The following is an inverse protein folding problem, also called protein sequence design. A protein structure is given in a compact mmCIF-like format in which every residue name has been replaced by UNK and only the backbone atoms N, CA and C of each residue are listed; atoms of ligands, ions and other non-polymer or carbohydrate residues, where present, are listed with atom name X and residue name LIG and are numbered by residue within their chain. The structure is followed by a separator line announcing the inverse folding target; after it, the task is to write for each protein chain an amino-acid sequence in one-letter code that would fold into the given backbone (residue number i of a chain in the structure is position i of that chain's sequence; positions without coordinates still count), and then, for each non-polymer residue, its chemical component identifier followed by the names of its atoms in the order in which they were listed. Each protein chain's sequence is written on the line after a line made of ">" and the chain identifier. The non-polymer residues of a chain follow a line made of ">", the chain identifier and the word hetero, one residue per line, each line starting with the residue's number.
data_IF_313029492250
#
_entry.id   IF_313029492250
#
_cell.length_a   1.000
_cell.length_b   1.000
_cell.length_c   1.000
_cell.angle_alpha   90.00
_cell.angle_beta   90.00
_cell.angle_gamma   90.00
#
_symmetry.space_group_name_H-M   'P 1'
#
loop_
_entity.id
_entity.type
_entity.pdbx_description
1 polymer ?
#
# COMPACT_ATOMS: atom_id res chain seq x y z
N UNK A 1 -40.69 69.21 1.34
CA UNK A 1 -40.25 67.85 2.12
C UNK A 1 -39.22 66.71 1.69
N UNK A 2 -38.29 67.49 2.40
CA UNK A 2 -36.73 66.95 2.05
C UNK A 2 -36.49 65.60 2.71
N UNK A 3 -36.56 64.37 1.92
CA UNK A 3 -35.96 62.83 2.12
C UNK A 3 -34.80 62.91 2.80
N UNK A 4 -34.04 62.91 4.14
CA UNK A 4 -32.93 62.74 4.26
C UNK A 4 -32.99 60.62 4.35
N UNK A 5 -31.84 60.31 3.62
CA UNK A 5 -30.91 58.90 3.52
C UNK A 5 -30.25 58.61 4.17
N UNK A 6 -30.53 58.17 5.20
CA UNK A 6 -29.48 57.49 6.53
C UNK A 6 -28.49 56.28 5.86
N UNK A 7 -27.36 56.32 5.66
CA UNK A 7 -26.14 55.35 5.02
C UNK A 7 -26.05 54.76 6.17
N UNK A 8 -26.47 53.00 6.73
CA UNK A 8 -25.41 52.55 7.45
C UNK A 8 -24.45 52.07 7.17
N UNK A 9 -23.37 52.25 7.45
CA UNK A 9 -22.00 51.59 7.37
C UNK A 9 -22.09 50.41 8.25
N UNK A 10 -21.65 49.70 7.50
CA UNK A 10 -22.01 47.71 7.59
C UNK A 10 -20.26 47.54 8.15
N UNK A 11 -19.82 47.59 9.65
CA UNK A 11 -18.28 47.53 9.96
C UNK A 11 -17.81 45.85 9.79
N UNK A 12 -17.67 45.65 8.81
CA UNK A 12 -17.03 43.70 8.65
C UNK A 12 -15.67 43.99 9.81
N UNK A 13 -16.28 43.20 10.86
CA UNK A 13 -15.27 42.21 11.94
C UNK A 13 -14.35 41.15 10.74
N UNK A 14 -13.23 41.58 10.53
CA UNK A 14 -11.53 40.81 10.49
C UNK A 14 -12.05 39.78 11.79
N UNK A 15 -12.21 38.62 11.23
CA UNK A 15 -12.01 37.61 12.41
C UNK A 15 -10.61 37.46 12.18
N UNK A 16 -9.64 37.73 12.54
CA UNK A 16 -8.16 37.03 12.50
C UNK A 16 -8.32 35.63 13.48
N UNK A 17 -8.11 34.69 12.54
CA UNK A 17 -8.28 33.46 12.66
C UNK A 17 -6.62 32.90 13.45
N UNK A 18 -5.89 33.33 14.65
CA UNK A 18 -4.73 33.15 15.15
C UNK A 18 -5.05 31.34 14.95
N UNK A 19 -4.14 30.85 14.64
CA UNK A 19 -3.72 29.37 14.55
C UNK A 19 -2.99 29.42 15.74
N UNK A 20 -3.63 28.92 16.29
CA UNK A 20 -2.50 28.01 17.57
C UNK A 20 -1.62 27.46 16.89
N UNK A 21 -0.31 26.81 16.91
CA UNK A 21 0.10 25.85 16.61
C UNK A 21 0.36 25.22 17.94
N UNK A 22 -0.52 24.33 18.48
CA UNK A 22 -0.09 23.30 19.53
C UNK A 22 -1.05 22.06 19.10
N UNK A 23 -0.30 21.02 17.85
CA UNK A 23 -0.99 19.98 18.17
C UNK A 23 0.74 19.00 18.52
N UNK A 24 0.77 19.06 19.81
CA UNK A 24 1.71 17.96 20.72
C UNK A 24 1.19 16.94 20.20
N UNK A 25 0.81 15.86 19.15
CA UNK A 25 0.83 14.79 19.10
C UNK A 25 2.08 14.06 19.13
N UNK A 26 1.82 12.98 19.57
CA UNK A 26 3.15 12.15 19.19
C UNK A 26 3.93 12.47 17.89
N UNK A 27 5.17 12.53 17.55
CA UNK A 27 5.53 12.69 16.45
C UNK A 27 5.71 11.53 15.91
N UNK A 28 5.49 11.78 14.39
CA UNK A 28 6.06 9.73 13.48
C UNK A 28 7.09 9.97 13.44
N UNK A 29 8.02 8.56 13.07
CA UNK A 29 9.44 8.39 12.93
C UNK A 29 9.74 9.78 11.93
N UNK A 30 9.38 9.97 11.42
CA UNK A 30 9.77 10.92 10.00
C UNK A 30 9.75 12.61 10.64
N UNK A 31 9.02 13.03 11.91
CA UNK A 31 8.68 13.89 12.23
C UNK A 31 7.72 14.93 12.12
N UNK A 32 6.46 14.29 11.50
CA UNK A 32 5.42 14.51 10.76
C UNK A 32 3.86 14.28 11.85
N UNK A 33 2.57 15.14 11.53
CA UNK A 33 1.81 14.66 12.03
C UNK A 33 1.36 13.72 11.95
N UNK A 34 1.06 12.80 12.79
CA UNK A 34 0.38 11.28 12.84
C UNK A 34 -1.21 11.55 12.55
N UNK A 35 -1.31 10.68 11.72
CA UNK A 35 -2.31 9.82 10.44
C UNK A 35 -3.31 8.93 10.94
N UNK A 36 -4.34 9.65 11.71
CA UNK A 36 -4.96 8.71 12.70
C UNK A 36 -6.47 8.19 11.62
N UNK A 37 -6.17 8.67 10.48
CA UNK A 37 -7.34 7.58 9.41
C UNK A 37 -7.22 5.95 9.83
N UNK A 38 -8.83 5.39 10.07
CA UNK A 38 -9.06 4.47 10.44
C UNK A 38 -7.98 3.35 11.81
N UNK A 39 -7.52 4.14 11.96
CA UNK A 39 -6.22 3.90 13.63
C UNK A 39 -6.66 2.56 14.41
N UNK A 40 -7.86 2.12 14.50
CA UNK A 40 -8.09 1.02 14.97
C UNK A 40 -8.26 0.02 14.62
N UNK A 41 -8.00 -0.29 12.88
CA UNK A 41 -7.97 -0.78 11.89
C UNK A 41 -6.51 -1.62 11.66
N UNK A 42 -5.64 -0.72 11.86
CA UNK A 42 -4.50 -0.05 11.28
C UNK A 42 -3.36 -1.42 12.05
N UNK A 43 -2.99 -2.60 11.40
CA UNK A 43 -2.19 -4.06 11.88
C UNK A 43 -0.85 -3.73 11.89
N UNK A 44 -0.16 -2.94 10.45
CA UNK A 44 1.25 -2.76 10.02
C UNK A 44 1.52 -1.15 9.57
N UNK A 45 2.29 -0.32 9.94
CA UNK A 45 3.25 0.58 9.29
C UNK A 45 4.47 0.76 9.33
N UNK A 46 4.92 0.88 8.06
CA UNK A 46 6.01 0.80 7.62
C UNK A 46 6.76 2.39 6.63
N UNK A 47 6.81 3.06 7.59
CA UNK A 47 7.51 4.58 6.96
C UNK A 47 8.83 4.47 6.33
N UNK A 48 9.13 3.24 6.47
CA UNK A 48 10.66 3.35 5.46
C UNK A 48 11.78 4.86 5.33
N UNK A 49 11.16 5.67 6.68
CA UNK A 49 12.64 6.52 7.14
C UNK A 49 14.17 5.72 7.43
N UNK A 50 14.14 4.17 7.93
CA UNK A 50 14.92 3.21 8.20
C UNK A 50 14.21 2.12 7.72
N UNK A 51 15.34 0.65 8.55
CA UNK A 51 13.91 -0.61 8.54
C UNK A 51 13.72 -0.84 9.98
N UNK A 52 13.05 0.38 10.55
CA UNK A 52 12.34 0.57 11.46
C UNK A 52 10.99 -0.04 11.36
N UNK A 53 9.85 -0.82 12.18
CA UNK A 53 8.46 -0.58 11.50
C UNK A 53 7.82 0.24 12.68
N UNK A 54 7.00 1.51 12.14
CA UNK A 54 6.37 2.10 12.51
C UNK A 54 5.23 1.34 13.31
N UNK A 55 5.25 0.19 13.75
CA UNK A 55 3.94 -0.28 14.23
C UNK A 55 4.99 -1.12 15.66
N UNK A 56 4.62 -1.09 16.40
CA UNK A 56 5.74 -1.95 17.84
C UNK A 56 5.63 -3.27 17.57
N UNK A 57 4.76 -4.23 17.18
CA UNK A 57 4.30 -5.45 16.73
C UNK A 57 4.96 -6.19 16.10
N UNK A 58 5.81 -5.28 15.04
CA UNK A 58 6.58 -6.21 14.03
C UNK A 58 8.01 -5.72 14.15
N UNK A 59 8.86 -7.24 13.98
CA UNK A 59 10.31 -7.39 14.18
C UNK A 59 11.23 -7.50 13.00
N UNK A 60 12.19 -6.71 12.61
CA UNK A 60 13.11 -6.81 11.29
C UNK A 60 13.42 -8.51 12.23
N UNK A 61 13.08 -9.34 10.98
CA UNK A 61 13.76 -10.53 10.68
C UNK A 61 15.10 -10.72 9.89
N UNK A 62 14.93 -10.46 8.86
CA UNK A 62 15.74 -9.94 7.84
C UNK A 62 15.97 -9.23 6.99
N UNK A 63 16.82 -8.60 6.10
CA UNK A 63 16.96 -7.29 5.60
C UNK A 63 18.31 -7.93 4.32
N UNK A 64 18.78 -8.99 4.44
CA UNK A 64 19.85 -9.17 3.08
C UNK A 64 21.09 -8.07 3.13
N UNK A 65 21.23 -7.53 2.00
CA UNK A 65 22.29 -6.71 1.79
C UNK A 65 21.84 -5.04 1.64
N UNK A 66 20.49 -5.03 2.03
CA UNK A 66 20.20 -4.07 2.42
C UNK A 66 20.56 -2.97 3.53
N UNK A 67 20.76 -2.03 3.45
CA UNK A 67 21.68 -0.89 3.90
C UNK A 67 21.52 0.56 4.06
N UNK A 68 21.79 1.18 4.94
CA UNK A 68 21.26 2.76 4.94
C UNK A 68 21.09 3.72 3.82
N UNK A 69 21.60 3.08 2.59
CA UNK A 69 21.80 3.84 1.08
C UNK A 69 20.32 3.52 0.50
N UNK A 70 19.55 2.20 1.27
CA UNK A 70 18.25 2.09 0.64
C UNK A 70 17.46 3.02 1.05
N UNK A 71 17.55 3.94 2.02
CA UNK A 71 16.26 4.60 2.74
C UNK A 71 16.97 5.88 1.89
N UNK A 72 16.30 6.09 0.64
CA UNK A 72 16.48 7.24 -0.05
C UNK A 72 15.28 8.40 -0.12
N UNK A 73 15.70 9.29 -0.94
CA UNK A 73 14.28 10.44 -0.23
C UNK A 73 13.39 9.86 -1.21
N UNK A 74 12.20 10.26 -0.06
CA UNK A 74 10.68 9.70 -0.78
C UNK A 74 9.75 10.69 -1.09
N UNK A 75 8.67 10.00 -0.91
CA UNK A 75 7.31 10.76 -0.97
C UNK A 75 7.25 11.97 0.04
N UNK A 76 7.40 11.39 1.48
CA UNK A 76 7.62 11.75 2.64
C UNK A 76 8.99 11.03 3.64
N UNK A 77 9.63 11.98 3.73
CA UNK A 77 10.67 11.53 4.06
C UNK A 77 11.37 10.91 3.36
N UNK A 78 11.99 9.64 4.01
CA UNK A 78 12.72 8.49 3.08
C UNK A 78 11.92 8.03 2.57
N UNK A 79 12.25 6.98 1.67
CA UNK A 79 11.53 5.45 1.13
C UNK A 79 12.78 4.28 1.27
N UNK A 80 12.34 3.11 1.09
CA UNK A 80 13.22 2.45 0.39
C UNK A 80 13.11 1.74 -0.76
N UNK A 81 14.37 1.58 -0.95
CA UNK A 81 14.49 1.44 -2.90
C UNK A 81 15.18 0.03 -2.59
N UNK A 82 14.46 -0.80 -2.93
CA UNK A 82 14.96 -2.26 -3.65
C UNK A 82 16.11 -2.32 -4.36
N UNK A 83 16.58 -3.33 -4.23
CA UNK A 83 18.00 -3.88 -5.64
C UNK A 83 18.28 -5.59 -5.50
N UNK A 84 19.01 -6.09 -5.92
CA UNK A 84 19.32 -7.23 -5.83
C UNK A 84 20.21 -7.32 -4.60
N UNK A 85 19.24 -8.76 -4.05
CA UNK A 85 19.24 -9.16 -2.55
C UNK A 85 18.95 -8.15 -1.55
N UNK A 86 17.89 -7.28 -1.90
CA UNK A 86 17.91 -5.81 -1.29
C UNK A 86 16.28 -5.93 -0.70
N UNK A 87 16.01 -6.56 0.50
CA UNK A 87 14.87 -6.18 1.17
C UNK A 87 14.31 -6.38 2.32
N UNK A 88 13.50 -6.22 2.92
CA UNK A 88 13.14 -6.75 4.22
C UNK A 88 12.22 -7.42 4.50
N UNK A 89 12.07 -7.93 5.43
CA UNK A 89 11.45 -9.50 6.29
C UNK A 89 11.04 -8.96 7.67
N UNK A 90 9.35 -9.21 7.84
CA UNK A 90 9.27 -8.54 9.37
C UNK A 90 8.56 -9.70 9.74
N UNK A 91 8.64 -10.29 11.03
CA UNK A 91 8.41 -11.18 11.31
C UNK A 91 6.33 -10.79 12.05
N UNK A 92 5.98 -11.19 11.75
CA UNK A 92 4.14 -11.53 12.63
C UNK A 92 4.14 -12.52 13.62
N UNK A 93 3.55 -11.55 15.23
CA UNK A 93 3.22 -12.63 15.97
C UNK A 93 2.52 -13.57 15.66
N UNK A 94 2.57 -14.62 16.27
CA UNK A 94 1.53 -15.23 16.37
C UNK A 94 0.33 -14.98 16.86
N UNK A 95 0.02 -14.07 17.46
CA UNK A 95 -1.43 -13.65 18.26
C UNK A 95 -1.52 -12.49 17.42
N UNK A 96 -0.65 -11.95 16.77
CA UNK A 96 -1.05 -10.72 15.61
C UNK A 96 -2.34 -10.76 14.82
N UNK A 97 -3.07 -9.92 15.15
CA UNK A 97 -4.68 -9.97 14.33
C UNK A 97 -4.60 -10.05 12.66
N UNK A 98 -3.23 -9.22 11.75
CA UNK A 98 -2.79 -9.97 10.73
C UNK A 98 -3.02 -11.49 10.14
N UNK A 99 -2.72 -12.25 11.22
CA UNK A 99 -2.95 -13.41 10.66
C UNK A 99 -4.62 -14.12 11.07
N UNK A 100 -5.02 -13.14 11.10
CA UNK A 100 -6.77 -13.50 11.03
C UNK A 100 -7.91 -12.95 10.17
N UNK A 101 -7.30 -11.76 9.61
CA UNK A 101 -7.68 -10.85 8.55
C UNK A 101 -8.93 -11.85 7.70
N UNK A 102 -10.09 -10.85 8.23
CA UNK A 102 -10.85 -11.42 6.55
C UNK A 102 -11.60 -10.60 5.62
N UNK A 103 -11.12 -9.45 6.01
CA UNK A 103 -11.02 -8.34 5.09
C UNK A 103 -10.04 -7.58 5.17
N UNK A 104 -9.18 -6.85 3.86
CA UNK A 104 -8.19 -5.82 4.60
C UNK A 104 -7.92 -4.88 3.60
N UNK A 105 -7.10 -3.57 3.75
CA UNK A 105 -6.80 -2.75 2.97
C UNK A 105 -5.08 -2.67 3.24
N UNK A 106 -4.86 -2.69 1.64
CA UNK A 106 -3.52 -1.74 1.98
C UNK A 106 -2.98 -0.75 1.26
N UNK A 107 -2.48 0.15 1.64
CA UNK A 107 -1.87 1.44 1.22
C UNK A 107 -0.58 1.68 0.44
N UNK A 108 0.09 2.06 0.10
CA UNK A 108 1.25 2.52 -0.12
C UNK A 108 1.46 3.85 -1.21
N UNK A 109 3.01 4.85 -1.17
CA UNK A 109 3.31 5.27 -2.11
C UNK A 109 4.38 4.46 -3.19
N UNK A 110 3.87 4.50 -4.28
CA UNK A 110 4.93 3.26 -4.93
C UNK A 110 5.61 4.52 -6.55
N UNK A 111 6.58 4.38 -6.67
CA UNK A 111 7.67 5.05 -7.58
C UNK A 111 8.29 3.76 -8.33
N UNK A 112 7.32 3.74 -10.04
CA UNK A 112 8.14 2.60 -10.84
C UNK A 112 8.31 2.61 -11.91
N UNK A 113 9.57 2.68 -12.46
CA UNK A 113 10.01 2.72 -13.58
C UNK A 113 9.36 2.25 -14.58
N UNK A 114 8.89 2.32 -16.19
CA UNK A 114 8.06 1.29 -17.16
C UNK A 114 9.05 -0.23 -16.65
N UNK A 115 7.91 -1.11 -17.11
CA UNK A 115 9.08 -2.17 -17.67
C UNK A 115 8.48 -3.18 -18.32
N UNK A 116 9.09 -2.89 -19.45
CA UNK A 116 8.74 -3.34 -20.63
C UNK A 116 8.79 -5.25 -20.87
N UNK A 117 8.38 -5.98 -21.16
CA UNK A 117 8.54 -7.00 -21.97
C UNK A 117 10.04 -7.73 -21.71
N UNK A 118 10.40 -6.73 -23.07
CA UNK A 118 11.97 -7.25 -23.47
C UNK A 118 13.38 -7.15 -22.39
N UNK A 119 12.91 -6.44 -21.02
CA UNK A 119 14.21 -6.24 -20.07
C UNK A 119 13.49 -6.91 -19.02
N UNK A 120 12.70 -7.52 -18.38
CA UNK A 120 12.36 -7.39 -16.92
C UNK A 120 11.86 -8.92 -16.30
N UNK A 121 12.46 -8.76 -14.81
CA UNK A 121 11.85 -9.90 -14.40
C UNK A 121 10.62 -8.68 -13.18
N UNK A 122 9.66 -8.96 -13.07
CA UNK A 122 8.60 -8.80 -12.32
C UNK A 122 8.82 -8.20 -10.86
N UNK A 123 8.74 -7.39 -10.42
CA UNK A 123 9.36 -7.07 -8.79
C UNK A 123 8.01 -7.23 -8.11
N UNK A 124 8.85 -7.59 -6.73
CA UNK A 124 7.68 -7.96 -6.15
C UNK A 124 7.37 -7.01 -4.58
N UNK A 125 7.07 -6.22 -4.49
CA UNK A 125 6.36 -5.23 -3.88
C UNK A 125 6.37 -5.41 -2.27
N UNK A 126 5.06 -6.16 -1.89
CA UNK A 126 4.94 -6.96 -0.90
C UNK A 126 4.38 -8.63 -0.74
N UNK A 127 4.64 -9.05 0.17
CA UNK A 127 4.32 -10.54 0.37
C UNK A 127 3.56 -10.46 2.03
N UNK A 128 2.14 -10.85 2.27
CA UNK A 128 1.91 -11.36 3.51
C UNK A 128 2.05 -13.02 2.98
N UNK A 129 3.22 -13.51 3.76
CA UNK A 129 3.95 -14.63 3.22
C UNK A 129 3.94 -15.58 4.63
N UNK A 130 4.03 -16.98 4.41
CA UNK A 130 4.04 -18.07 4.68
C UNK A 130 5.85 -18.60 4.83
N UNK A 131 5.92 -18.64 6.05
CA UNK A 131 8.04 -19.44 5.50
C UNK A 131 7.82 -20.69 5.88
N UNK A 132 6.03 -21.39 5.80
CA UNK A 132 6.49 -23.41 5.30
C UNK A 132 6.63 -23.02 3.80
N UNK A 133 7.56 -23.94 3.21
CA UNK A 133 7.95 -23.86 1.41
C UNK A 133 6.71 -25.02 1.29
N UNK A 134 6.35 -25.86 2.08
CA UNK A 134 5.42 -27.02 1.78
C UNK A 134 4.14 -26.01 1.74
N UNK A 135 3.70 -25.51 2.02
CA UNK A 135 2.50 -24.78 2.44
C UNK A 135 2.23 -24.33 0.84
N UNK A 136 0.60 -24.50 0.40
CA UNK A 136 0.17 -24.37 -0.57
C UNK A 136 0.37 -22.86 -1.49
N UNK A 137 0.51 -21.72 -0.15
CA UNK A 137 0.22 -20.20 -0.80
C UNK A 137 1.93 -19.94 -0.05
N UNK A 138 2.99 -20.76 -0.21
CA UNK A 138 4.71 -20.11 0.03
C UNK A 138 4.65 -18.93 -1.26
N UNK A 139 4.06 -19.71 -2.63
CA UNK A 139 4.69 -19.36 -3.70
C UNK A 139 4.13 -17.26 -3.49
N UNK A 140 2.78 -16.97 -3.63
CA UNK A 140 1.92 -16.22 -3.98
C UNK A 140 2.30 -15.27 -2.57
N UNK A 141 2.15 -16.14 -1.10
CA UNK A 141 1.65 -15.45 -0.21
C UNK A 141 0.43 -15.22 0.09
N UNK A 142 -0.25 -14.81 1.15
CA UNK A 142 -1.72 -15.04 1.70
C UNK A 142 -2.11 -13.60 0.67
N UNK A 143 -1.32 -12.42 0.73
CA UNK A 143 -1.50 -11.16 0.23
C UNK A 143 -0.47 -11.31 -0.68
N UNK A 144 -0.24 -10.51 -2.18
CA UNK A 144 0.59 -10.50 -2.79
C UNK A 144 0.48 -9.24 -3.86
N UNK A 145 1.56 -8.20 -3.88
CA UNK A 145 1.20 -7.04 -4.69
C UNK A 145 2.37 -6.94 -5.62
N UNK A 146 2.36 -7.07 -6.79
CA UNK A 146 3.51 -6.99 -7.98
C UNK A 146 3.56 -6.60 -8.88
N UNK A 147 3.94 -5.16 -9.41
CA UNK A 147 3.99 -4.88 -10.97
C UNK A 147 4.25 -5.59 -12.10
N UNK A 148 3.69 -6.12 -12.81
CA UNK A 148 4.16 -6.76 -14.15
C UNK A 148 4.51 -5.80 -15.02
N UNK A 149 4.90 -6.50 -16.50
CA UNK A 149 5.40 -6.28 -17.37
C UNK A 149 4.23 -5.64 -18.17
N UNK A 150 5.24 -4.77 -19.25
CA UNK A 150 4.20 -4.04 -19.92
C UNK A 150 4.30 -3.64 -21.88
N UNK A 151 3.89 -3.07 -22.52
CA UNK A 151 4.65 -3.19 -24.00
C UNK A 151 5.67 -1.77 -24.21
N UNK A 152 6.99 -1.77 -24.59
CA UNK A 152 7.80 -0.74 -24.34
C UNK A 152 7.10 0.52 -24.90
N UNK A 153 7.49 1.60 -23.61
CA UNK A 153 6.64 3.08 -24.42
C UNK A 153 5.95 3.11 -23.80
N UNK A 154 4.81 2.05 -23.45
CA UNK A 154 3.20 2.40 -23.01
C UNK A 154 3.29 3.19 -21.66
N UNK A 155 4.28 3.83 -20.98
CA UNK A 155 4.10 5.01 -19.98
C UNK A 155 3.19 4.45 -18.77
N UNK A 156 2.60 3.18 -18.88
CA UNK A 156 1.81 3.09 -17.88
C UNK A 156 2.31 1.97 -16.79
N UNK A 157 1.76 1.28 -15.74
CA UNK A 157 1.68 0.23 -15.32
C UNK A 157 1.05 -1.00 -15.00
N UNK A 158 1.52 -2.29 -15.12
CA UNK A 158 0.16 -3.27 -14.70
C UNK A 158 0.60 -3.73 -13.00
N UNK A 159 -0.15 -3.66 -12.38
CA UNK A 159 -0.46 -4.08 -11.00
C UNK A 159 -1.23 -5.64 -10.93
N UNK A 160 -0.83 -6.47 -10.34
CA UNK A 160 -1.06 -7.65 -9.63
C UNK A 160 -1.35 -7.40 -8.67
N UNK A 161 -2.47 -7.96 -7.60
CA UNK A 161 -2.60 -8.70 -6.48
C UNK A 161 -3.36 -9.78 -6.10
N UNK A 162 -3.27 -10.55 -5.21
CA UNK A 162 -3.51 -12.03 -5.02
C UNK A 162 -3.90 -11.78 -3.34
N UNK A 163 -4.98 -12.31 -3.05
CA UNK A 163 -5.05 -12.42 -2.01
C UNK A 163 -5.79 -14.11 -1.67
N UNK A 164 -5.29 -14.90 -0.18
CA UNK A 164 -5.93 -15.94 -0.25
C UNK A 164 -7.23 -16.12 0.48
N UNK A 165 -7.98 -17.35 -0.09
CA UNK A 165 -8.95 -17.90 0.43
C UNK A 165 -8.98 -19.27 1.03
N UNK A 166 -8.27 -19.23 1.98
CA UNK A 166 -7.89 -20.90 2.85
C UNK A 166 -7.37 -22.14 2.07
N UNK A 167 -7.91 -22.92 2.42
CA UNK A 167 -8.07 -24.03 0.80
C UNK A 167 -8.40 -24.11 -0.84
N UNK A 168 -9.12 -23.42 -0.83
CA UNK A 168 -10.05 -22.89 -1.77
C UNK A 168 -9.04 -22.46 -3.28
N UNK A 169 -8.31 -21.76 -2.82
CA UNK A 169 -7.12 -21.02 -3.71
C UNK A 169 -6.88 -19.54 -3.54
N UNK A 170 -6.76 -18.72 -4.57
CA UNK A 170 -6.60 -17.49 -4.44
C UNK A 170 -7.16 -16.93 -5.57
N UNK A 171 -7.79 -15.67 -4.78
CA UNK A 171 -8.31 -14.49 -6.00
C UNK A 171 -7.46 -13.28 -5.95
N UNK A 172 -7.51 -13.27 -7.62
CA UNK A 172 -6.63 -12.71 -8.44
C UNK A 172 -7.25 -11.10 -9.07
N UNK A 173 -6.47 -10.73 -9.24
CA UNK A 173 -6.68 -8.91 -9.40
C UNK A 173 -5.69 -8.31 -10.17
N UNK A 174 -5.83 -8.36 -11.52
CA UNK A 174 -4.70 -7.73 -12.93
C UNK A 174 -5.25 -6.51 -13.29
N UNK A 175 -4.75 -5.38 -13.02
CA UNK A 175 -5.25 -4.30 -13.80
C UNK A 175 -4.01 -3.63 -14.85
N UNK A 176 -4.38 -4.00 -15.83
CA UNK A 176 -3.52 -3.46 -16.96
C UNK A 176 -3.69 -2.24 -18.08
N UNK A 177 -3.05 -2.38 -19.11
CA UNK A 177 -3.18 -0.85 -20.13
C UNK A 177 -4.68 -0.56 -19.89
N UNK A 178 -5.38 -1.35 -20.35
CA UNK A 178 -7.29 -0.47 -20.42
C UNK A 178 -7.72 0.28 -19.37
N UNK A 179 -6.49 -0.06 -18.02
CA UNK A 179 -6.66 1.22 -16.86
C UNK A 179 -5.23 1.68 -16.92
N UNK A 180 -4.36 2.19 -17.82
CA UNK A 180 -3.22 2.68 -18.20
C UNK A 180 -2.92 4.09 -17.79
N UNK A 181 -3.94 5.43 -17.81
CA UNK A 181 -3.91 6.34 -17.74
C UNK A 181 -4.13 6.92 -15.65
N UNK A 182 -4.23 5.68 -15.34
CA UNK A 182 -4.48 5.21 -13.84
C UNK A 182 -3.36 5.03 -12.82
N UNK A 183 -2.46 4.36 -13.71
CA UNK A 183 -0.74 3.97 -13.11
C UNK A 183 -0.11 4.21 -14.06
N UNK A 184 0.59 5.94 -14.46
CA UNK A 184 1.50 6.18 -14.30
C UNK A 184 3.12 6.04 -14.50
N UNK A 185 4.06 5.37 -14.79
CA UNK A 185 5.18 4.62 -14.96
C UNK A 185 5.99 6.04 -14.40
N UNK A 186 7.14 6.01 -13.86
CA UNK A 186 8.21 6.76 -13.18
C UNK A 186 7.74 8.01 -12.51
N UNK A 187 6.64 8.23 -11.59
CA UNK A 187 6.35 8.92 -10.93
C UNK A 187 5.63 8.27 -9.76
N UNK A 188 5.76 8.76 -8.23
CA UNK A 188 4.74 8.67 -7.00
C UNK A 188 3.36 8.53 -7.46
N UNK A 189 2.85 7.30 -7.39
CA UNK A 189 1.84 6.97 -7.13
C UNK A 189 0.96 6.76 -6.22
N UNK A 190 -0.08 7.13 -5.19
CA UNK A 190 -0.89 6.53 -4.08
C UNK A 190 -1.58 5.07 -4.26
N UNK A 191 -0.98 4.22 -3.67
CA UNK A 191 -2.42 3.08 -4.33
C UNK A 191 -3.06 2.44 -2.95
N UNK A 192 -4.27 2.53 -2.86
CA UNK A 192 -4.67 1.43 -2.23
C UNK A 192 -5.47 0.25 -2.50
N UNK A 193 -5.77 -1.11 -1.90
CA UNK A 193 -6.33 -1.81 -2.80
C UNK A 193 -6.98 -2.52 -1.33
N UNK A 194 -8.69 -2.72 -1.29
CA UNK A 194 -9.41 -3.02 -0.44
C UNK A 194 -10.07 -4.23 -0.46
N UNK A 195 -10.36 -5.08 0.33
CA UNK A 195 -11.50 -6.16 -0.11
C UNK A 195 -12.49 -6.03 1.16
N UNK A 196 -13.83 -6.22 1.07
CA UNK A 196 -14.66 -6.23 2.29
C UNK A 196 -14.96 -7.47 2.28
N UNK A 197 -14.92 -8.12 3.14
CA UNK A 197 -15.61 -9.62 3.19
C UNK A 197 -16.63 -9.55 3.08
N UNK A 198 -17.66 -8.74 3.94
CA UNK A 198 -19.24 -8.75 4.45
C UNK A 198 -19.88 -8.36 2.76
N UNK A 199 -19.42 -7.84 1.81
CA UNK A 199 -19.92 -7.45 0.45
C UNK A 199 -19.45 -8.07 -0.43
N UNK A 200 -18.00 -8.80 -0.32
CA UNK A 200 -16.99 -9.71 -1.01
C UNK A 200 -16.59 -8.78 -1.93
N UNK A 201 -16.32 -7.53 -2.14
CA UNK A 201 -15.92 -6.43 -3.20
C UNK A 201 -14.87 -6.25 -2.84
N UNK A 202 -13.97 -5.75 -3.80
CA UNK A 202 -12.74 -5.50 -4.14
C UNK A 202 -12.22 -3.76 -4.77
N UNK A 203 -11.84 -2.94 -4.42
CA UNK A 203 -11.37 -1.89 -4.63
C UNK A 203 -10.53 -1.36 -4.85
N UNK A 204 -10.19 -0.64 -6.33
CA UNK A 204 -8.73 -0.37 -6.04
C UNK A 204 -8.76 1.30 -6.24
N UNK A 205 -7.92 2.33 -4.91
CA UNK A 205 -7.69 3.47 -5.61
C UNK A 205 -6.58 3.92 -5.81
N UNK A 206 -6.41 5.11 -6.52
CA UNK A 206 -5.20 5.79 -7.08
C UNK A 206 -5.68 7.05 -6.85
N UNK A 207 -4.44 7.82 -5.88
CA UNK A 207 -3.87 9.04 -5.80
C UNK A 207 -5.66 9.54 -4.89
N UNK A 208 -6.33 8.87 -4.43
CA UNK A 208 -7.54 8.87 -3.66
C UNK A 208 -8.92 8.69 -4.29
N UNK A 209 -8.78 8.16 -5.62
CA UNK A 209 -9.61 8.42 -6.74
C UNK A 209 -10.22 6.54 -6.69
N UNK A 210 -11.36 5.98 -6.92
CA UNK A 210 -11.62 4.76 -6.83
C UNK A 210 -11.55 4.42 -8.41
N UNK A 211 -10.75 3.72 -8.91
CA UNK A 211 -10.46 3.28 -10.72
C UNK A 211 -10.76 2.28 -10.49
N UNK A 212 -11.34 1.35 -10.06
CA UNK A 212 -12.08 -0.31 -10.18
C UNK A 212 -13.61 0.04 -11.22
N UNK A 213 -12.94 -0.53 -11.91
CA UNK A 213 -14.32 -1.33 -12.86
C UNK A 213 -15.07 -2.15 -12.42
N UNK A 214 -16.44 -2.14 -12.68
CA UNK A 214 -17.66 -2.77 -12.58
C UNK A 214 -17.62 -3.93 -12.50
N UNK A 215 -16.94 -4.40 -13.76
CA UNK A 215 -16.54 -6.04 -13.84
C UNK A 215 -15.58 -7.23 -12.43
N UNK A 216 -14.56 -5.84 -12.33
CA UNK A 216 -13.65 -6.17 -11.19
C UNK A 216 -14.26 -6.20 -9.56
N UNK A 217 -15.48 -5.31 -9.61
CA UNK A 217 -15.26 -5.51 -8.00
C UNK A 217 -16.12 -6.61 -7.28
N UNK A 218 -16.99 -7.36 -7.98
CA UNK A 218 -17.01 -8.76 -7.63
C UNK A 218 -15.95 -9.94 -7.38
N UNK A 219 -16.07 -9.82 -6.14
CA UNK A 219 -14.84 -11.48 -5.93
C UNK A 219 -15.91 -12.47 -5.73
N UNK A 220 -15.76 -14.11 -6.43
CA UNK A 220 -16.12 -15.11 -6.60
C UNK A 220 -15.29 -15.92 -5.87
N UNK A 221 -15.42 -16.88 -5.51
CA UNK A 221 -15.12 -17.88 -5.49
C UNK A 221 -16.04 -19.35 -5.39
N UNK A 222 -15.58 -20.09 -5.92
CA UNK A 222 -16.69 -21.34 -6.20
C UNK A 222 -18.10 -21.16 -6.98
N UNK A 223 -17.96 -19.90 -7.87
CA UNK A 223 -19.47 -19.73 -8.38
C UNK A 223 -20.11 -19.28 -6.68
N UNK A 224 -19.44 -18.63 -5.98
CA UNK A 224 -20.23 -17.73 -4.63
C UNK A 224 -19.95 -16.43 -4.09
N UNK A 225 -20.28 -15.23 -3.95
CA UNK A 225 -19.50 -14.46 -3.15
C UNK A 225 -18.56 -15.23 -1.95
N UNK A 226 -16.96 -14.55 -2.18
CA UNK A 226 -15.54 -15.00 -1.91
C UNK A 226 -15.47 -14.63 -0.23
N UNK A 227 -16.40 -13.83 0.41
CA UNK A 227 -16.91 -14.01 2.21
C UNK A 227 -15.73 -13.38 2.55
N UNK A 228 -15.67 -14.13 4.13
CA UNK A 228 -14.64 -14.13 4.56
C UNK A 228 -13.24 -14.91 4.13
N UNK A 229 -12.03 -14.07 4.33
CA UNK A 229 -10.74 -14.62 3.87
C UNK A 229 -10.37 -15.68 5.12
N UNK A 230 -9.46 -16.74 4.48
CA UNK A 230 -8.36 -17.23 5.32
C UNK A 230 -7.27 -17.66 5.09
N UNK A 231 -6.28 -17.21 5.93
CA UNK A 231 -4.70 -17.46 5.63
C UNK A 231 -4.55 -18.71 6.21
N UNK A 232 -3.70 -18.22 5.42
CA UNK A 232 -1.91 -19.95 5.66
C UNK A 232 -1.18 -19.67 6.03
N UNK A 233 -0.66 -19.78 8.04
CA UNK A 233 0.37 -19.15 7.76
C UNK A 233 0.95 -17.47 7.98
N UNK A 234 0.08 -16.70 7.95
CA UNK A 234 0.35 -15.39 7.49
C UNK A 234 1.96 -14.94 8.63
N UNK A 235 2.70 -15.37 8.62
CA UNK A 235 3.76 -15.52 9.83
C UNK A 235 5.13 -13.99 9.38
N UNK A 236 5.34 -13.80 7.94
CA UNK A 236 6.00 -12.83 7.48
C UNK A 236 5.72 -11.17 6.90
N UNK A 237 5.89 -10.37 6.91
CA UNK A 237 5.61 -9.12 5.75
C UNK A 237 6.82 -8.92 5.22
N UNK A 238 7.16 -9.58 3.43
CA UNK A 238 8.35 -9.29 2.97
C UNK A 238 8.04 -8.25 2.52
N UNK A 239 8.86 -7.18 2.17
CA UNK A 239 9.07 -6.25 0.86
C UNK A 239 10.33 -5.89 0.28
N UNK A 240 9.88 -5.96 -0.95
CA UNK A 240 11.04 -5.68 -2.14
C UNK A 240 11.51 -6.84 -3.13
N UNK A 241 11.10 -8.10 -2.23
CA UNK A 241 11.30 -9.73 -3.00
C UNK A 241 10.34 -10.46 -2.84
N UNK A 242 10.38 -11.79 -3.65
CA UNK A 242 9.64 -13.18 -3.53
C UNK A 242 10.38 -13.87 -2.65
N UNK A 243 9.79 -14.32 -1.94
CA UNK A 243 9.83 -15.32 -0.80
C UNK A 243 10.51 -16.49 -1.43
N UNK A 244 9.99 -17.03 -2.14
CA UNK A 244 10.73 -18.78 -2.73
C UNK A 244 11.82 -18.13 -3.29
N UNK A 245 12.05 -17.50 -4.16
CA UNK A 245 13.80 -16.87 -4.16
C UNK A 245 14.17 -16.65 -2.98
N UNK A 246 14.31 -16.16 -1.91
CA UNK A 246 14.51 -16.12 -0.82
C UNK A 246 15.14 -17.56 -0.15
N UNK A 247 14.19 -18.36 0.01
CA UNK A 247 14.40 -19.51 0.67
C UNK A 247 14.86 -20.43 -0.22
N UNK A 248 13.97 -20.72 -1.02
CA UNK A 248 13.96 -22.03 -2.04
C UNK A 248 15.09 -22.13 -2.76
N UNK A 249 15.92 -20.98 -3.49
CA UNK A 249 16.55 -20.42 -4.51
C UNK A 249 15.92 -20.37 -5.88
N UNK A 250 14.50 -20.15 -5.47
CA UNK A 250 14.22 -20.37 -7.01
C UNK A 250 14.45 -19.60 -8.09
N UNK A 251 14.60 -19.63 -9.76
CA UNK A 251 15.57 -19.17 -10.70
C UNK A 251 14.66 -19.09 -11.63
N UNK A 252 13.51 -18.98 -11.37
CA UNK A 252 12.55 -18.33 -12.04
C UNK A 252 13.00 -16.85 -13.33
N UNK A 253 13.36 -16.77 -13.96
CA UNK A 253 13.97 -15.17 -14.86
C UNK A 253 12.71 -14.09 -14.73
N UNK A 254 11.22 -14.32 -14.47
CA UNK A 254 10.94 -13.43 -14.61
C UNK A 254 10.42 -12.86 -12.94
N UNK A 255 10.87 -13.63 -12.25
CA UNK A 255 11.38 -13.07 -10.56
C UNK A 255 12.11 -12.25 -10.24
N UNK A 256 11.64 -10.72 -10.13
CA UNK A 256 12.96 -9.92 -9.98
C UNK A 256 12.91 -9.29 -8.45
N UNK A 257 13.86 -8.34 -8.67
CA UNK A 257 14.05 -7.41 -6.88
C UNK A 257 13.23 -6.08 -7.63
N UNK A 258 13.40 -5.60 -6.68
CA UNK A 258 12.09 -4.31 -6.42
C UNK A 258 13.66 -2.98 -6.70
N UNK A 259 14.05 -3.35 -8.01
CA UNK A 259 15.62 -2.69 -8.06
C UNK A 259 15.04 -1.05 -8.84
N UNK A 260 15.68 -0.28 -8.55
CA UNK A 260 15.20 1.34 -8.98
C UNK A 260 13.71 1.63 -8.93
N UNK A 261 12.65 0.44 -7.85
CA UNK A 261 11.58 1.11 -7.70
C UNK A 261 11.59 1.47 -6.23
N UNK A 262 10.73 2.34 -5.94
CA UNK A 262 10.70 2.85 -4.87
C UNK A 262 8.97 2.74 -4.14
N UNK A 263 9.06 2.08 -2.62
CA UNK A 263 7.96 2.41 -1.41
C UNK A 263 8.24 2.77 -0.71
N UNK A 264 6.56 3.80 -0.18
CA UNK A 264 6.58 4.53 0.73
C UNK A 264 5.47 4.43 1.80
N UNK A 265 5.35 4.71 3.21
CA UNK A 265 4.38 5.06 3.46
C UNK A 265 3.11 3.86 3.62
N UNK A 266 3.99 2.71 3.62
CA UNK A 266 3.17 1.06 4.11
C UNK A 266 2.28 0.91 4.74
N UNK A 267 0.79 1.21 4.65
CA UNK A 267 0.12 0.69 5.76
C UNK A 267 -1.34 -0.59 5.14
N UNK A 268 -0.97 -1.32 5.79
CA UNK A 268 -2.32 -2.51 6.53
C UNK A 268 -2.82 -1.93 7.44
N UNK A 269 -4.25 -2.49 7.34
CA UNK A 269 -5.61 -2.80 7.84
C UNK A 269 -6.42 -3.82 8.04
N UNK A 270 -6.83 -4.23 8.79
CA UNK A 270 -7.19 -5.36 9.12
C UNK A 270 -9.22 -5.88 8.81
N UNK A 271 -9.58 -4.81 8.01
CA UNK A 271 -10.84 -4.40 7.40
C UNK A 271 -10.70 -3.52 5.76
N UNK A 272 -11.35 -3.71 5.06
CA UNK A 272 -11.74 -2.69 4.26
C UNK A 272 -12.03 -1.55 4.58
N UNK A 273 -11.25 -0.18 4.07
CA UNK A 273 -11.72 1.29 4.43
C UNK A 273 -12.85 1.70 3.16
N UNK A 274 -13.26 2.71 4.00
CA UNK A 274 -14.12 3.05 3.09
C UNK A 274 -13.82 3.94 2.12
N UNK A 275 -14.20 4.83 1.04
CA UNK A 275 -13.79 5.47 -0.13
C UNK A 275 -13.61 6.67 0.71
N UNK A 276 -14.72 7.13 1.72
CA UNK A 276 -14.04 8.49 2.46
C UNK A 276 -12.94 8.56 3.31
N UNK A 277 -12.77 7.36 3.75
CA UNK A 277 -11.51 6.70 5.06
C UNK A 277 -10.07 6.86 3.42
N UNK A 278 -10.41 6.49 2.61
CA UNK A 278 -9.25 6.20 1.83
C UNK A 278 -8.58 7.64 1.32
N UNK A 279 -10.14 8.53 0.89
CA UNK A 279 -9.91 9.90 0.35
C UNK A 279 -9.39 10.76 1.17
N UNK A 280 -9.59 10.37 2.97
CA UNK A 280 -8.99 11.02 4.15
C UNK A 280 -7.50 10.84 4.14
N UNK A 281 -7.13 9.95 3.94
CA UNK A 281 -5.99 9.04 3.87
C UNK A 281 -4.85 9.67 2.98
N UNK A 282 -5.14 10.03 1.95
CA UNK A 282 -4.68 10.31 0.88
C UNK A 282 -4.26 11.87 0.89
N UNK A 283 -5.60 12.48 1.31
CA UNK A 283 -5.20 13.46 1.54
C UNK A 283 -4.70 14.15 2.92
N UNK A 284 -4.66 13.50 3.97
CA UNK A 284 -3.16 13.71 5.30
C UNK A 284 -2.07 13.19 4.82
N UNK A 285 -1.59 12.40 3.76
CA UNK A 285 -0.33 11.97 3.47
C UNK A 285 0.23 12.70 2.63
N UNK A 286 -0.86 13.67 1.53
CA UNK A 286 -0.56 14.79 0.86
C UNK A 286 0.12 16.17 1.78
N UNK A 287 -0.66 16.25 2.95
CA UNK A 287 -0.33 17.20 3.61
C UNK A 287 1.05 17.14 4.44
N UNK A 288 1.39 15.91 4.38
CA UNK A 288 2.94 15.69 5.30
C UNK A 288 4.15 15.57 3.81
N UNK A 289 3.91 15.76 2.92
CA UNK A 289 4.77 16.05 1.54
C UNK A 289 5.45 17.08 1.84
N UNK A 290 7.12 16.90 1.48
CA UNK A 290 7.96 17.50 1.59
C UNK A 290 7.72 18.54 0.27
N UNK A 291 7.52 20.14 0.41
CA UNK A 291 7.44 21.09 -0.57
C UNK A 291 8.86 20.96 -1.65
#
# INVERSE_FOLDING_TARGET
>A
MKKIYVFGAAALALCAISCNKENNGPDTPNGKPEITVAKDALVAYLPFENETAGTAVLTLADKGKTTEANFVEGRTGKCFQGGENQYLIYSVPADSPIRTMKGFTYSAWVNQPEIPYSQAPVPMYFQLANLDKDAPEHFWGNIGFSVDRTDEGAGYLTYKTCFRHGQDGSIWKTWNGDYGECFPAGRWNHLVYSYNNETSEFHVYVNGADVTPESAVACVMSEKPAGDLEFIGADQIVIGAWLPKLLDGATDEWMGWMDKSQIDEFRLYSRALTADEVSQLYRAEVANINE
#
